data_IF_488779531331
#
_entry.id   IF_488779531331
#
_cell.length_a   1.000
_cell.length_b   1.000
_cell.length_c   1.000
_cell.angle_alpha   90.00
_cell.angle_beta   90.00
_cell.angle_gamma   90.00
#
_symmetry.space_group_name_H-M   'P 1'
#
loop_
_entity.id
_entity.type
_entity.pdbx_description
1 polymer ?
#
# COMPACT_ATOMS: atom_id res chain seq x y z
N UNK A 1 4.54 -12.83 59.36
CA UNK A 1 4.79 -11.95 57.63
C UNK A 1 3.94 -12.14 56.24
N UNK A 2 3.35 -11.27 55.82
CA UNK A 2 1.94 -11.57 54.86
C UNK A 2 2.87 -10.68 53.86
N UNK A 3 2.01 -11.26 52.75
CA UNK A 3 2.79 -10.70 51.20
C UNK A 3 1.74 -9.21 51.26
N UNK A 4 2.58 -8.80 50.22
CA UNK A 4 1.72 -7.74 49.12
C UNK A 4 2.71 -7.18 48.63
N UNK A 5 2.84 -7.89 47.09
CA UNK A 5 1.56 -6.90 45.75
C UNK A 5 2.42 -6.38 44.96
N UNK A 6 3.47 -6.84 44.21
CA UNK A 6 3.64 -6.21 42.68
C UNK A 6 2.68 -5.17 42.00
N UNK A 7 3.26 -3.85 42.21
CA UNK A 7 2.22 -2.90 42.00
C UNK A 7 3.14 -1.59 41.33
N UNK A 8 3.55 -1.98 40.53
CA UNK A 8 4.44 -0.83 39.69
C UNK A 8 4.63 -0.63 38.25
N UNK A 9 3.55 -0.95 37.64
CA UNK A 9 3.69 -1.46 35.94
C UNK A 9 2.36 -1.21 35.06
N UNK A 10 1.43 0.32 35.69
CA UNK A 10 -0.19 0.23 34.81
C UNK A 10 0.72 1.51 33.86
N UNK A 11 1.04 2.79 34.49
CA UNK A 11 0.82 3.92 33.98
C UNK A 11 1.96 4.43 32.88
N UNK A 12 3.18 4.06 32.97
CA UNK A 12 3.86 3.75 31.49
C UNK A 12 3.51 2.90 30.76
N UNK A 13 2.90 1.74 30.87
CA UNK A 13 2.41 1.35 29.71
C UNK A 13 1.31 2.01 28.89
N UNK A 14 0.72 2.97 29.45
CA UNK A 14 -0.86 3.22 28.74
C UNK A 14 0.04 4.53 28.02
N UNK A 15 1.05 4.88 27.94
CA UNK A 15 1.36 5.96 27.20
C UNK A 15 2.24 5.67 26.38
N UNK A 16 2.72 4.26 25.95
CA UNK A 16 3.04 4.29 24.79
C UNK A 16 2.56 3.68 23.99
N UNK A 17 1.02 2.75 24.33
CA UNK A 17 0.60 1.56 24.03
C UNK A 17 -0.30 2.47 22.81
N UNK A 18 -0.76 4.44 23.50
CA UNK A 18 -1.40 5.38 22.75
C UNK A 18 -1.22 5.84 21.55
N UNK A 19 0.56 5.79 21.58
CA UNK A 19 1.19 6.17 20.21
C UNK A 19 1.07 5.39 19.47
N UNK A 20 0.86 3.79 19.66
CA UNK A 20 0.79 2.97 18.38
C UNK A 20 -0.80 2.93 17.74
N UNK A 21 -1.54 3.94 17.83
CA UNK A 21 -3.05 3.56 18.08
C UNK A 21 -3.40 4.64 16.95
N UNK A 22 -2.52 5.64 16.33
CA UNK A 22 -3.17 6.48 15.68
C UNK A 22 -2.48 6.74 14.04
N UNK A 23 -1.55 6.30 13.74
CA UNK A 23 -0.93 6.02 12.13
C UNK A 23 -0.83 4.19 12.21
N UNK A 24 -1.74 3.92 11.31
CA UNK A 24 -1.75 2.68 10.61
C UNK A 24 -0.70 2.09 10.33
N UNK A 25 0.47 1.28 10.41
CA UNK A 25 1.95 1.31 10.58
C UNK A 25 2.37 1.31 8.98
N UNK A 26 2.55 2.31 9.08
CA UNK A 26 3.13 2.86 7.60
C UNK A 26 4.45 1.91 6.85
N UNK A 27 3.77 1.11 6.57
CA UNK A 27 4.79 0.16 5.38
C UNK A 27 6.18 0.10 5.64
N UNK A 28 7.20 -0.03 5.99
CA UNK A 28 8.67 0.52 6.73
C UNK A 28 9.52 -0.16 5.06
N UNK A 29 10.60 0.20 5.06
CA UNK A 29 11.41 -0.30 4.20
C UNK A 29 11.65 -1.87 4.78
N UNK A 30 11.61 -2.11 5.61
CA UNK A 30 11.57 -3.71 6.28
C UNK A 30 9.93 -4.39 5.62
N UNK A 31 9.09 -4.00 5.62
CA UNK A 31 7.74 -4.85 5.41
C UNK A 31 7.76 -5.14 3.56
N UNK A 32 8.31 -3.43 2.92
CA UNK A 32 8.35 -3.89 1.83
C UNK A 32 9.36 -4.21 0.55
N UNK A 33 10.48 -5.35 1.66
CA UNK A 33 11.88 -5.91 1.19
C UNK A 33 11.12 -7.26 0.75
N UNK A 34 10.03 -7.62 1.48
CA UNK A 34 9.23 -9.00 0.49
C UNK A 34 9.11 -8.56 -0.62
N UNK A 35 8.92 -7.58 -1.32
CA UNK A 35 8.50 -7.29 -2.86
C UNK A 35 9.80 -6.62 -3.74
N UNK A 36 10.93 -7.14 -3.09
CA UNK A 36 12.04 -6.53 -3.64
C UNK A 36 12.73 -7.12 -4.47
N UNK A 37 12.41 -7.59 -5.84
CA UNK A 37 13.04 -8.10 -6.68
C UNK A 37 14.81 -7.71 -6.47
N UNK A 38 15.10 -6.78 -6.58
CA UNK A 38 16.22 -6.42 -6.49
C UNK A 38 16.54 -5.33 -5.95
N UNK A 39 17.76 -5.57 -4.85
CA UNK A 39 18.27 -4.61 -3.63
C UNK A 39 17.93 -2.70 -4.39
N UNK A 40 17.49 -2.26 -3.22
CA UNK A 40 17.29 -0.91 -3.16
C UNK A 40 16.11 -0.33 -4.02
N UNK A 41 15.27 -1.31 -4.44
CA UNK A 41 13.80 -0.93 -5.09
C UNK A 41 13.06 -0.09 -4.09
N UNK A 42 12.81 -0.98 -2.88
CA UNK A 42 11.98 -0.42 -1.66
C UNK A 42 12.19 0.83 -1.38
N UNK A 43 13.44 0.72 -1.27
CA UNK A 43 13.98 2.56 -1.10
C UNK A 43 14.07 3.11 -2.01
N UNK A 44 13.91 2.98 -3.22
CA UNK A 44 13.79 3.52 -4.35
C UNK A 44 12.23 4.60 -4.07
N UNK A 45 11.40 2.96 -4.02
CA UNK A 45 10.05 3.52 -4.10
C UNK A 45 8.99 4.57 -2.79
N UNK A 46 10.40 4.44 -1.62
CA UNK A 46 9.97 5.51 -0.46
C UNK A 46 10.73 6.64 -0.43
N UNK A 47 11.31 6.58 -1.40
CA UNK A 47 11.79 8.03 -2.00
C UNK A 47 11.00 8.74 -2.93
N UNK A 48 10.78 7.70 -4.09
CA UNK A 48 9.74 8.23 -5.18
C UNK A 48 8.22 8.71 -4.45
N UNK A 49 7.93 7.80 -3.41
CA UNK A 49 6.99 8.17 -2.68
C UNK A 49 6.70 9.53 -1.89
N UNK A 50 7.68 9.54 -0.86
CA UNK A 50 8.09 10.76 -0.31
C UNK A 50 8.22 11.92 -0.76
N UNK A 51 8.19 12.00 -1.95
CA UNK A 51 8.58 13.24 -2.80
C UNK A 51 6.85 14.06 -3.33
N UNK A 52 6.43 13.07 -3.01
CA UNK A 52 4.57 13.14 -3.77
C UNK A 52 3.73 13.60 -2.31
N UNK A 53 2.64 14.34 -2.75
CA UNK A 53 1.89 15.11 -1.77
C UNK A 53 1.13 14.06 -0.74
N UNK A 54 0.50 14.47 0.22
CA UNK A 54 -0.01 13.22 1.30
C UNK A 54 -1.01 12.65 1.28
N UNK A 55 -2.14 12.79 0.03
CA UNK A 55 -2.52 12.12 -0.70
C UNK A 55 -2.36 11.09 -1.95
N UNK A 56 -1.22 11.50 -2.46
CA UNK A 56 -0.70 10.32 -3.57
C UNK A 56 -0.08 9.12 -2.41
N UNK A 57 0.65 9.63 -1.19
CA UNK A 57 1.19 8.92 -0.59
C UNK A 57 0.15 7.99 0.14
N UNK A 58 -0.98 8.37 0.67
CA UNK A 58 -1.96 7.61 1.47
C UNK A 58 -2.57 6.28 0.02
N UNK A 59 -2.90 7.09 -1.26
CA UNK A 59 -2.99 6.20 -2.09
C UNK A 59 -2.56 5.38 -2.39
N UNK A 60 -0.75 5.78 -2.30
CA UNK A 60 0.28 4.31 -2.36
C UNK A 60 0.28 3.85 -1.45
N UNK A 61 -0.20 3.64 -0.04
CA UNK A 61 -0.20 2.66 0.55
C UNK A 61 -1.47 2.07 0.98
N UNK A 62 -2.13 2.51 0.44
CA UNK A 62 -3.30 2.00 0.00
C UNK A 62 -3.45 0.80 -0.79
N UNK A 63 -2.97 1.04 -2.11
CA UNK A 63 -2.45 0.49 -3.22
C UNK A 63 -2.02 -0.94 -2.68
N UNK A 64 -0.99 -1.10 -2.26
CA UNK A 64 -0.30 -1.84 -1.62
C UNK A 64 -0.95 -2.81 -0.66
N UNK A 65 -1.75 -1.93 0.26
CA UNK A 65 -2.46 -2.88 0.95
C UNK A 65 -3.72 -3.98 0.23
N UNK A 66 -4.24 -3.29 -0.91
CA UNK A 66 -5.03 -4.19 -1.88
C UNK A 66 -4.16 -4.97 -2.69
N UNK A 67 -3.52 -5.19 -3.19
CA UNK A 67 -2.70 -5.70 -3.70
C UNK A 67 -2.06 -7.20 -2.84
N UNK A 68 -1.73 -6.83 -1.49
CA UNK A 68 -1.17 -8.08 -0.97
C UNK A 68 -2.10 -8.62 -0.53
N UNK A 69 -3.30 -8.21 -0.42
CA UNK A 69 -4.74 -8.82 0.04
C UNK A 69 -4.85 -10.05 -1.07
N UNK A 70 -4.52 -9.26 -2.52
CA UNK A 70 -4.70 -9.99 -3.39
C UNK A 70 -3.78 -10.96 -3.78
N UNK A 71 -2.99 -10.48 -3.33
CA UNK A 71 -1.26 -11.71 -3.52
C UNK A 71 -1.62 -12.89 -2.61
N UNK A 72 -2.51 -12.92 -1.64
CA UNK A 72 -2.56 -13.64 -0.23
C UNK A 72 -4.35 -14.56 -0.68
N UNK A 73 -5.05 -13.92 -1.55
CA UNK A 73 -5.87 -14.93 -2.03
C UNK A 73 -7.26 -14.04 -1.14
N UNK A 74 -7.38 -13.19 -0.09
CA UNK A 74 -7.93 -13.14 0.58
C UNK A 74 -9.46 -12.49 0.09
N UNK A 75 -9.23 -12.16 -0.92
CA UNK A 75 -10.58 -11.51 -1.74
C UNK A 75 -11.51 -12.51 -2.01
N UNK A 76 -10.67 -13.93 -2.48
CA UNK A 76 -11.32 -14.88 -3.39
C UNK A 76 -12.82 -14.90 -2.51
N UNK A 77 -13.30 -14.74 -1.19
CA UNK A 77 -14.41 -14.80 -1.03
C UNK A 77 -15.35 -13.99 -1.43
N UNK A 78 -14.96 -12.84 -2.29
CA UNK A 78 -15.81 -11.93 -2.28
C UNK A 78 -15.15 -11.04 -3.85
N UNK A 79 -15.43 -12.00 -4.46
CA UNK A 79 -14.56 -11.35 -5.97
C UNK A 79 -16.00 -10.99 -7.09
N UNK A 80 -17.62 -10.95 -6.84
CA UNK A 80 -18.28 -9.91 -6.69
C UNK A 80 -18.07 -8.75 -5.76
N UNK A 81 -17.20 -8.81 -5.40
CA UNK A 81 -17.18 -7.05 -4.78
C UNK A 81 -16.46 -6.22 -5.14
N UNK A 82 -16.63 -5.15 -4.79
CA UNK A 82 -15.70 -3.73 -5.05
C UNK A 82 -15.22 -3.39 -3.61
N UNK A 83 -14.12 -3.17 -3.65
CA UNK A 83 -12.53 -3.21 -2.22
C UNK A 83 -12.66 -1.65 -2.14
N UNK A 84 -13.05 -1.28 -0.96
CA UNK A 84 -12.60 0.22 -0.40
C UNK A 84 -11.43 0.14 0.26
N UNK A 85 -10.33 0.54 0.03
CA UNK A 85 -9.28 0.81 1.02
C UNK A 85 -8.87 2.09 1.21
N UNK A 86 -9.25 1.95 2.50
CA UNK A 86 -8.25 3.83 2.92
C UNK A 86 -7.42 3.18 4.51
N UNK A 87 -6.64 4.54 4.83
CA UNK A 87 -5.79 4.26 5.99
C UNK A 87 -4.82 2.97 5.92
N UNK A 88 -4.61 2.07 4.85
CA UNK A 88 -3.76 1.49 5.03
C UNK A 88 -4.91 -0.06 5.72
N UNK A 89 -6.30 -0.24 5.75
CA UNK A 89 -7.09 -1.01 5.66
C UNK A 89 -7.97 -1.38 4.43
N UNK A 90 -8.54 -2.51 4.56
CA UNK A 90 -9.71 -2.25 3.66
C UNK A 90 -11.37 -2.46 4.75
N UNK A 91 -11.80 -1.55 4.43
CA UNK A 91 -12.89 -0.50 5.41
C UNK A 91 -14.37 -1.18 4.59
N UNK A 92 -14.56 -1.61 2.98
CA UNK A 92 -15.83 -2.23 2.84
C UNK A 92 -16.03 -3.42 1.57
N UNK A 93 -16.61 -4.34 1.86
CA UNK A 93 -16.99 -4.90 0.61
C UNK A 93 -18.18 -4.99 0.16
N UNK A 94 -18.20 -4.33 -1.19
CA UNK A 94 -19.61 -3.66 -1.72
C UNK A 94 -19.76 -4.09 -3.03
N UNK A 95 -20.69 -3.18 -3.47
CA UNK A 95 -21.29 -3.94 -5.10
C UNK A 95 -20.52 -2.12 -5.37
N UNK A 96 -20.52 -1.64 -6.66
CA UNK A 96 -20.17 -1.10 -7.50
C UNK A 96 -20.72 0.11 -7.30
N UNK A 97 -20.01 0.91 -6.82
CA UNK A 97 -20.45 2.72 -6.84
C UNK A 97 -20.93 3.17 -7.76
N UNK A 98 -22.10 3.95 -8.15
CA UNK A 98 -22.14 5.44 -9.16
C UNK A 98 -21.04 5.96 -9.12
N UNK A 99 -20.95 6.89 -10.29
CA UNK A 99 -19.53 7.94 -10.73
C UNK A 99 -20.01 8.93 -9.03
N UNK A 100 -21.24 9.44 -8.96
CA UNK A 100 -21.51 10.42 -7.68
C UNK A 100 -21.20 9.83 -6.78
N UNK A 101 -21.50 8.41 -6.21
CA UNK A 101 -21.22 8.00 -4.77
C UNK A 101 -19.48 8.08 -4.53
N UNK A 102 -19.12 7.24 -6.37
CA UNK A 102 -18.14 7.19 -5.59
C UNK A 102 -17.04 8.53 -5.51
N UNK A 103 -16.96 9.50 -6.21
CA UNK A 103 -16.73 10.51 -5.98
C UNK A 103 -16.99 11.37 -4.30
N UNK A 104 -18.15 11.61 -4.03
CA UNK A 104 -18.74 12.24 -3.00
C UNK A 104 -17.58 11.08 -2.10
N UNK A 105 -17.66 9.62 -2.02
CA UNK A 105 -16.50 8.98 -0.84
C UNK A 105 -15.15 9.29 -0.79
N UNK A 106 -14.32 9.26 -2.27
CA UNK A 106 -13.11 9.97 -2.58
C UNK A 106 -12.71 11.37 -2.14
N UNK A 107 -13.99 12.15 -1.72
CA UNK A 107 -13.66 13.72 -1.27
C UNK A 107 -14.19 13.18 -0.21
N UNK A 108 -14.38 12.17 1.11
CA UNK A 108 -14.81 12.22 2.13
C UNK A 108 -13.57 11.64 3.02
N UNK A 109 -12.51 11.16 1.83
CA UNK A 109 -11.60 9.83 2.37
C UNK A 109 -10.21 10.13 1.19
N UNK A 110 -10.02 11.25 1.01
CA UNK A 110 -8.82 11.81 0.69
C UNK A 110 -7.40 10.89 0.32
N UNK A 111 -7.00 9.74 -0.60
CA UNK A 111 -6.47 8.85 -0.29
C UNK A 111 -6.63 7.28 -0.49
N UNK A 112 -8.71 7.69 -0.39
CA UNK A 112 -9.17 5.68 -0.40
C UNK A 112 -9.00 5.26 -2.30
N UNK A 113 -8.68 3.71 -2.25
CA UNK A 113 -9.00 3.47 -3.45
C UNK A 113 -10.25 2.62 -3.46
N UNK A 114 -10.64 2.32 -4.62
CA UNK A 114 -12.13 1.52 -4.22
C UNK A 114 -11.76 1.09 -5.97
N UNK A 115 -11.77 -0.20 -6.11
CA UNK A 115 -11.44 -1.57 -7.23
C UNK A 115 -12.22 -2.53 -6.75
N UNK A 116 -12.15 -3.64 -8.17
CA UNK A 116 -12.90 -4.58 -8.40
C UNK A 116 -12.24 -5.72 -7.38
N UNK A 117 -12.75 -6.74 -6.78
CA UNK A 117 -12.08 -7.64 -6.00
C UNK A 117 -11.46 -8.59 -7.21
N UNK A 118 -12.51 -9.00 -7.92
CA UNK A 118 -11.90 -10.12 -9.33
C UNK A 118 -11.01 -8.54 -10.43
N UNK A 119 -9.66 -8.73 -10.48
CA UNK A 119 -8.54 -8.20 -11.66
C UNK A 119 -9.48 -8.98 -13.09
N UNK A 120 -10.61 -9.76 -13.17
CA UNK A 120 -10.76 -9.59 -14.78
C UNK A 120 -11.79 -7.91 -15.32
N UNK A 121 -12.22 -8.14 -14.54
CA UNK A 121 -13.05 -6.33 -14.21
C UNK A 121 -12.17 -5.52 -14.36
N UNK A 122 -10.57 -5.33 -14.18
CA UNK A 122 -10.01 -4.42 -14.20
C UNK A 122 -9.97 -4.23 -15.75
N UNK A 123 -9.84 -2.21 -15.92
CA UNK A 123 -9.21 -2.07 -17.47
C UNK A 123 -7.86 -2.53 -17.50
N UNK A 124 -8.41 -3.63 -19.06
CA UNK A 124 -7.21 -3.90 -19.45
C UNK A 124 -5.94 -3.17 -19.88
N UNK A 125 -5.13 -2.60 -19.04
CA UNK A 125 -4.36 -2.20 -19.30
C UNK A 125 -3.18 -2.61 -20.12
N UNK A 126 -2.66 -2.27 -21.02
CA UNK A 126 -1.46 -3.46 -22.00
C UNK A 126 -0.35 -3.21 -20.85
N UNK A 127 0.55 -4.34 -20.75
CA UNK A 127 1.65 -4.13 -19.97
C UNK A 127 2.16 -2.86 -20.63
N UNK A 128 3.03 -2.18 -19.58
CA UNK A 128 3.54 -0.99 -19.87
C UNK A 128 4.98 -1.79 -20.56
N UNK A 129 5.47 -1.89 -21.47
CA UNK A 129 6.27 -2.18 -22.29
C UNK A 129 7.61 -1.84 -21.51
N UNK A 130 7.79 -2.86 -20.42
CA UNK A 130 9.88 -2.11 -20.27
C UNK A 130 10.22 -2.07 -21.38
N UNK A 131 10.64 -0.94 -21.11
CA UNK A 131 11.69 0.15 -22.28
C UNK A 131 12.94 -0.51 -21.88
N UNK A 132 13.36 -1.78 -22.49
CA UNK A 132 14.91 -1.99 -22.17
C UNK A 132 15.20 -1.09 -23.13
N UNK A 133 16.11 -0.15 -22.42
CA UNK A 133 16.94 0.95 -22.86
C UNK A 133 18.34 -0.22 -23.06
N UNK A 134 18.67 -0.70 -24.25
CA UNK A 134 19.52 -0.86 -25.01
C UNK A 134 20.39 0.42 -24.91
N UNK A 135 21.53 0.43 -24.12
CA UNK A 135 22.45 0.69 -24.13
C UNK A 135 23.54 0.27 -25.12
N UNK A 136 23.22 1.22 -26.19
CA UNK A 136 24.31 0.46 -27.57
C UNK A 136 25.74 1.26 -26.75
N UNK A 137 26.81 0.15 -26.40
CA UNK A 137 27.67 0.25 -26.35
C UNK A 137 28.74 0.09 -27.51
N UNK A 138 28.29 1.40 -28.39
CA UNK A 138 29.26 1.46 -29.49
C UNK A 138 30.47 2.15 -29.15
N UNK A 139 31.30 1.06 -28.82
CA UNK A 139 32.97 1.34 -28.65
C UNK A 139 33.61 0.51 -30.11
N UNK A 140 34.20 1.79 -30.60
CA UNK A 140 35.28 1.57 -31.35
C UNK A 140 34.76 1.27 -33.31
N UNK A 141 35.17 2.13 -34.14
CA UNK A 141 36.26 1.91 -34.76
C UNK A 141 36.31 2.76 -35.96
N UNK A 142 36.90 4.06 -36.10
CA UNK A 142 37.40 4.20 -37.41
C UNK A 142 38.56 4.54 -37.79
N UNK A 143 39.08 3.66 -38.74
CA UNK A 143 40.52 3.46 -39.36
C UNK A 143 39.95 3.13 -40.38
N UNK A 144 39.97 4.31 -41.68
CA UNK A 144 40.99 4.14 -43.15
C UNK A 144 41.37 6.33 -43.45
#
# INVERSE_FOLDING_TARGET
MASAKKEKNIQEISVQNEIEKESGVAETIESLKKYERRPGKAEKFLNDVGSCDEDDIKTAYSYLVFFNCLDKGEFNKFMNNWVLVYNQEVIEYGQEYTKEEQWAKLEEKPGAIYLPADLSKHPKVRPARAVHARHANNRNKYTV
#
